data_IF_211860075810
#
_entry.id   IF_211860075810
#
_cell.length_a   1.000
_cell.length_b   1.000
_cell.length_c   1.000
_cell.angle_alpha   90.00
_cell.angle_beta   90.00
_cell.angle_gamma   90.00
#
_symmetry.space_group_name_H-M   'P 1'
#
loop_
_entity.id
_entity.type
_entity.pdbx_description
1 polymer ?
#
# COMPACT_ATOMS: atom_id res chain seq x y z
N UNK A 1 12.11 -5.93 -12.77
CA UNK A 1 10.84 -6.06 -12.45
C UNK A 1 9.66 -5.36 -11.89
N UNK A 2 8.69 -4.90 -12.66
CA UNK A 2 7.45 -3.62 -11.88
C UNK A 2 7.31 -4.29 -10.75
N UNK A 3 6.79 -3.15 -10.18
CA UNK A 3 5.56 -2.98 -9.00
C UNK A 3 4.31 -2.80 -9.58
N UNK A 4 3.43 -3.80 -9.26
CA UNK A 4 2.20 -3.24 -9.17
C UNK A 4 0.77 -3.22 -8.17
N UNK A 5 -0.21 -2.78 -8.52
CA UNK A 5 -0.90 -2.98 -7.46
C UNK A 5 -2.55 -3.10 -7.95
N UNK A 6 -3.52 -3.74 -7.96
CA UNK A 6 -4.67 -3.95 -7.89
C UNK A 6 -5.53 -4.37 -6.49
N UNK A 7 -6.67 -3.98 -6.21
CA UNK A 7 -7.61 -4.59 -5.49
C UNK A 7 -7.73 -6.10 -5.16
N UNK A 8 -8.05 -6.66 -6.46
CA UNK A 8 -7.34 -8.18 -6.64
C UNK A 8 -6.03 -8.62 -6.14
N UNK A 9 -4.98 -8.11 -6.14
CA UNK A 9 -3.41 -8.15 -5.72
C UNK A 9 -3.53 -8.23 -4.62
N UNK A 10 -3.91 -7.03 -3.55
CA UNK A 10 -4.18 -6.96 -2.34
C UNK A 10 -5.02 -7.45 -1.28
N UNK A 11 -5.90 -8.29 -1.99
CA UNK A 11 -6.87 -9.39 -1.96
C UNK A 11 -6.07 -11.06 -1.79
N UNK A 12 -5.87 -11.14 -2.77
CA UNK A 12 -4.21 -12.04 -2.67
C UNK A 12 -3.25 -12.41 -2.07
N UNK A 13 -2.74 -11.15 -1.56
CA UNK A 13 -1.78 -10.98 -0.49
C UNK A 13 -2.14 -10.86 1.21
N UNK A 14 -3.61 -10.65 1.06
CA UNK A 14 -3.99 -10.73 2.53
C UNK A 14 -4.35 -12.57 2.90
N UNK A 15 -4.76 -13.15 1.73
CA UNK A 15 -5.23 -14.76 1.59
C UNK A 15 -4.00 -15.26 1.34
N UNK A 16 -2.93 -14.98 1.29
CA UNK A 16 -1.77 -16.05 1.43
C UNK A 16 -1.06 -15.48 2.97
N UNK A 17 -1.46 -14.80 3.54
CA UNK A 17 -1.50 -14.71 5.45
C UNK A 17 -2.36 -15.00 5.81
N UNK A 18 -3.72 -15.37 5.21
CA UNK A 18 -4.65 -16.26 5.83
C UNK A 18 -5.35 -14.59 6.58
N UNK A 19 -5.43 -13.69 6.30
CA UNK A 19 -5.97 -12.13 6.76
C UNK A 19 -7.37 -12.24 5.78
N UNK A 20 -8.24 -11.05 6.25
CA UNK A 20 -9.02 -10.49 5.43
C UNK A 20 -9.12 -9.08 5.74
N UNK A 21 -9.41 -7.97 5.13
CA UNK A 21 -9.55 -7.08 5.25
C UNK A 21 -9.99 -5.61 6.03
N UNK A 22 -10.72 -6.83 6.99
CA UNK A 22 -10.57 -6.07 8.43
C UNK A 22 -9.72 -6.89 9.34
N UNK A 23 -8.61 -7.19 9.19
CA UNK A 23 -7.81 -7.99 10.52
C UNK A 23 -6.85 -7.08 10.33
N UNK A 24 -7.07 -5.97 11.02
CA UNK A 24 -5.90 -4.63 11.19
C UNK A 24 -4.74 -5.26 11.97
N UNK A 25 -4.79 -5.88 13.44
CA UNK A 25 -3.90 -6.07 13.38
C UNK A 25 -2.68 -7.20 13.13
N UNK A 26 -3.72 -7.90 11.77
CA UNK A 26 -2.28 -8.64 11.01
C UNK A 26 -1.92 -7.86 9.91
N UNK A 27 -2.42 -7.38 9.17
CA UNK A 27 -2.17 -6.09 8.35
C UNK A 27 -1.22 -5.04 8.81
N UNK A 28 -1.13 -4.38 10.11
CA UNK A 28 -0.31 -3.89 10.58
C UNK A 28 1.40 -4.70 10.37
N UNK A 29 0.98 -5.57 11.07
CA UNK A 29 2.29 -6.80 10.99
C UNK A 29 2.76 -6.73 9.56
N UNK A 30 1.85 -7.41 8.79
CA UNK A 30 2.13 -7.45 7.43
C UNK A 30 2.65 -6.20 6.41
N UNK A 31 2.23 -4.93 7.12
CA UNK A 31 2.64 -3.51 6.23
C UNK A 31 3.52 -2.91 7.03
N UNK A 32 4.41 -3.47 8.03
CA UNK A 32 5.33 -2.38 8.37
C UNK A 32 5.34 -2.04 9.76
N UNK A 33 4.05 -2.90 10.30
CA UNK A 33 4.31 -2.22 11.96
C UNK A 33 2.60 -1.70 12.26
N UNK A 34 2.81 -0.69 13.10
CA UNK A 34 1.91 0.41 13.98
C UNK A 34 0.89 0.42 13.08
N UNK A 35 1.55 1.37 11.67
CA UNK A 35 0.95 2.00 10.87
C UNK A 35 0.10 1.31 9.34
N UNK A 36 0.91 0.06 9.25
CA UNK A 36 0.52 -1.12 8.35
C UNK A 36 -0.81 -0.96 7.89
N UNK A 37 -1.64 -0.87 8.52
CA UNK A 37 -3.03 -1.02 8.32
C UNK A 37 -3.31 0.35 7.80
N UNK A 38 -2.73 1.31 7.83
CA UNK A 38 -2.78 2.57 7.87
C UNK A 38 -2.62 2.59 6.07
N UNK A 39 -1.33 2.46 5.65
CA UNK A 39 -0.41 2.18 4.38
C UNK A 39 -1.09 1.29 3.26
N UNK A 40 -1.81 0.29 4.29
CA UNK A 40 -2.41 -0.95 3.15
C UNK A 40 -3.91 -0.13 2.87
N UNK A 41 -4.39 0.86 3.75
CA UNK A 41 -5.58 1.43 3.58
C UNK A 41 -5.39 2.41 2.40
N UNK A 42 -4.53 3.16 2.67
CA UNK A 42 -4.14 4.59 1.11
C UNK A 42 -3.81 3.98 0.01
N UNK A 43 -3.25 2.62 -0.04
CA UNK A 43 -2.41 1.86 -1.52
C UNK A 43 -3.89 1.62 -2.08
N UNK A 44 -4.63 0.56 -0.93
CA UNK A 44 -6.12 0.43 -1.65
C UNK A 44 -7.24 1.58 -2.59
N UNK A 45 -6.72 2.59 -1.51
CA UNK A 45 -7.61 3.73 -1.93
C UNK A 45 -7.11 4.75 -3.49
N UNK A 46 -5.66 4.69 -3.24
CA UNK A 46 -5.03 5.18 -4.24
C UNK A 46 -5.49 4.02 -5.93
N UNK A 47 -5.48 2.75 -5.29
CA UNK A 47 -5.84 2.18 -6.67
C UNK A 47 -7.64 1.85 -7.42
N UNK A 48 -7.87 2.08 -8.24
CA UNK A 48 -9.36 2.72 -8.99
C UNK A 48 -10.06 1.22 -8.92
N UNK A 49 -10.77 1.05 -8.98
CA UNK A 49 -11.57 -0.46 -8.71
C UNK A 49 -11.46 -0.73 -10.00
N UNK A 50 -11.40 -2.07 -10.40
CA UNK A 50 -11.05 -2.93 -11.68
C UNK A 50 -9.55 -2.22 -12.65
N UNK A 51 -9.16 -1.85 -11.89
CA UNK A 51 -7.74 -1.62 -12.81
C UNK A 51 -6.67 -1.89 -11.82
N UNK A 52 -5.43 -1.70 -12.76
CA UNK A 52 -4.22 -2.27 -12.14
C UNK A 52 -3.31 -1.27 -12.25
N UNK A 53 -3.02 -0.51 -11.30
CA UNK A 53 -1.07 0.20 -11.59
C UNK A 53 -0.03 0.11 -11.11
N UNK A 54 0.66 0.20 -12.50
CA UNK A 54 2.43 -0.50 -12.91
C UNK A 54 3.72 0.33 -12.40
N UNK A 55 4.75 0.60 -12.00
CA UNK A 55 5.35 1.34 -11.56
C UNK A 55 6.95 0.81 -11.80
N UNK A 56 7.69 1.16 -12.76
CA UNK A 56 8.91 0.15 -13.10
C UNK A 56 10.12 0.46 -11.97
N UNK A 57 10.04 1.34 -10.70
CA UNK A 57 10.66 1.46 -9.65
C UNK A 57 10.31 1.54 -8.57
N UNK A 58 11.01 0.71 -7.00
CA UNK A 58 10.46 1.07 -5.97
C UNK A 58 10.13 2.89 -5.75
N UNK A 59 11.10 3.69 -6.29
CA UNK A 59 10.74 4.97 -6.25
C UNK A 59 9.85 5.56 -6.71
N UNK A 60 9.59 5.03 -7.55
CA UNK A 60 7.95 5.76 -8.34
C UNK A 60 6.80 5.21 -7.77
N UNK A 61 6.87 4.03 -7.17
CA UNK A 61 5.82 3.59 -6.15
C UNK A 61 5.33 4.37 -5.04
N UNK A 62 6.70 4.45 -4.20
CA UNK A 62 6.44 5.22 -3.07
C UNK A 62 6.05 6.85 -2.98
N UNK A 63 6.51 6.91 -4.27
CA UNK A 63 6.56 8.52 -4.60
C UNK A 63 4.99 8.76 -4.80
N UNK A 64 4.40 7.55 -5.60
CA UNK A 64 2.78 7.56 -6.04
C UNK A 64 2.28 7.51 -4.91
N UNK A 65 2.57 7.03 -4.13
CA UNK A 65 1.53 6.31 -2.87
C UNK A 65 1.67 7.50 -1.75
N UNK A 66 3.00 8.84 -1.61
CA UNK A 66 2.99 9.94 -0.78
C UNK A 66 2.28 10.70 -1.12
N UNK A 67 1.96 11.13 -2.89
CA UNK A 67 1.22 11.99 -3.50
C UNK A 67 0.14 11.86 -3.36
N UNK A 68 -0.98 10.36 -3.17
CA UNK A 68 -1.97 10.39 -2.68
C UNK A 68 -2.32 10.50 -0.95
N UNK A 69 -1.35 10.30 -0.59
CA UNK A 69 -1.24 10.90 1.03
C UNK A 69 -1.91 12.10 0.99
N UNK A 70 -0.38 13.03 0.35
CA UNK A 70 -0.58 14.24 0.27
C UNK A 70 -2.14 14.90 -0.30
N UNK A 71 -2.25 14.39 -1.53
CA UNK A 71 -3.78 14.85 -1.60
C UNK A 71 -5.08 14.40 -0.52
N UNK A 72 -5.15 13.67 -0.20
CA UNK A 72 -6.58 13.10 1.01
C UNK A 72 -5.85 14.02 1.77
N UNK A 73 -4.53 13.85 2.90
CA UNK A 73 -4.74 14.62 3.67
C UNK A 73 -4.61 16.40 3.93
N UNK A 74 -4.39 16.84 2.38
CA UNK A 74 -4.69 18.63 2.28
C UNK A 74 -6.06 18.73 1.94
N UNK A 75 -6.94 17.61 1.84
CA UNK A 75 -8.68 17.74 1.06
C UNK A 75 -9.46 17.82 3.03
N UNK A 76 -8.89 16.79 3.74
CA UNK A 76 -9.18 16.44 5.29
C UNK A 76 -8.77 17.93 6.25
N UNK A 77 -8.25 18.90 5.33
CA UNK A 77 -6.94 20.18 5.99
C UNK A 77 -5.88 19.07 7.34
N UNK A 78 -5.46 17.74 7.18
CA UNK A 78 -4.58 17.40 8.14
C UNK A 78 -3.21 17.52 7.38
N UNK A 79 -2.55 17.31 8.32
CA UNK A 79 -0.68 16.85 8.06
C UNK A 79 -0.70 15.91 7.49
N UNK A 80 -0.21 15.28 6.30
CA UNK A 80 0.30 14.30 5.85
C UNK A 80 0.84 12.94 6.53
N UNK A 81 1.20 11.89 6.63
CA UNK A 81 1.89 10.72 7.07
C UNK A 81 3.04 10.96 5.91
N UNK A 82 3.97 10.21 6.67
CA UNK A 82 5.08 9.87 5.83
C UNK A 82 5.84 8.01 6.07
N UNK A 83 5.57 7.45 5.27
CA UNK A 83 5.68 6.22 5.10
C UNK A 83 7.03 5.91 5.89
N UNK A 84 7.22 4.92 7.21
CA UNK A 84 8.34 4.74 7.59
C UNK A 84 9.15 3.74 6.83
N UNK A 85 10.65 3.60 7.20
CA UNK A 85 11.66 2.73 6.08
C UNK A 85 10.86 1.23 6.43
N UNK A 86 10.44 0.84 7.71
CA UNK A 86 9.56 -0.82 7.90
C UNK A 86 8.28 -0.81 6.98
N UNK A 87 7.49 0.35 6.52
CA UNK A 87 6.54 0.39 5.60
C UNK A 87 6.81 0.36 4.16
N UNK A 88 7.93 1.20 3.73
CA UNK A 88 8.62 0.82 2.47
C UNK A 88 9.07 -0.05 2.24
N UNK A 89 9.55 -0.72 3.19
CA UNK A 89 10.42 -2.31 3.04
C UNK A 89 9.53 -3.34 2.78
N UNK A 90 8.09 -3.40 3.22
CA UNK A 90 6.53 -4.05 3.30
C UNK A 90 6.02 -3.85 1.93
N UNK A 91 5.93 -2.59 1.91
CA UNK A 91 5.25 -2.39 0.58
C UNK A 91 5.86 -2.83 -0.83
N UNK A 92 7.23 -2.50 -0.60
CA UNK A 92 7.63 -2.99 -2.14
C UNK A 92 8.17 -4.64 -2.17
N UNK A 93 8.06 -5.31 -0.76
CA UNK A 93 8.21 -6.82 -1.24
C UNK A 93 6.62 -7.50 -1.37
N UNK A 94 5.63 -6.63 -1.16
CA UNK A 94 4.43 -7.19 -1.13
C UNK A 94 3.90 -6.54 -2.84
N UNK A 95 4.43 -5.37 -3.01
CA UNK A 95 3.77 -4.97 -4.43
C UNK A 95 4.92 -5.29 -6.02
N UNK A 96 5.94 -6.17 -5.33
CA UNK A 96 6.62 -6.48 -6.34
C UNK A 96 5.90 -7.58 -7.18
N UNK A 97 5.92 -7.56 -8.34
CA UNK A 97 5.68 -8.55 -9.35
C UNK A 97 6.68 -9.66 -9.37
N UNK A 98 6.07 -10.70 -9.44
CA UNK A 98 7.12 -11.97 -9.72
C UNK A 98 7.58 -12.25 -11.08
N UNK A 99 8.80 -13.00 -11.12
CA UNK A 99 9.36 -13.20 -12.81
C UNK A 99 8.75 -14.41 -12.87
#
# INVERSE_FOLDING_TARGET
MPYSVSHHKLTQILSAHGLKTGDAGGIDKLFGGNDGYYWFGTVRDLCPPGKTLVWETQYDMVNAIQAHENATAAEDEMKPQVPSAANIAALSKALHDPL
#
